data_IF_848072968851
#
_entry.id   IF_848072968851
#
_cell.length_a   1.000
_cell.length_b   1.000
_cell.length_c   1.000
_cell.angle_alpha   90.00
_cell.angle_beta   90.00
_cell.angle_gamma   90.00
#
_symmetry.space_group_name_H-M   'P 1'
#
loop_
_entity.id
_entity.type
_entity.pdbx_description
1 polymer ?
#
# COMPACT_ATOMS: atom_id res chain seq x y z
N UNK A 1 5.10 -36.01 -46.57
CA UNK A 1 5.58 -35.56 -45.82
C UNK A 1 3.78 -35.41 -45.33
N UNK A 2 3.34 -35.64 -44.80
CA UNK A 2 1.64 -35.82 -44.64
C UNK A 2 1.62 -35.12 -42.82
N UNK A 3 1.95 -34.36 -42.59
CA UNK A 3 2.49 -33.42 -41.28
C UNK A 3 1.04 -32.85 -40.64
N UNK A 4 0.12 -33.76 -39.88
CA UNK A 4 -0.89 -32.91 -39.33
C UNK A 4 -0.43 -32.20 -38.30
N UNK A 5 0.28 -30.46 -37.99
CA UNK A 5 0.47 -29.84 -37.43
C UNK A 5 -0.80 -30.05 -36.69
N UNK A 6 -0.48 -30.52 -35.07
CA UNK A 6 -1.52 -30.60 -34.01
C UNK A 6 -1.69 -28.67 -33.60
N UNK A 7 -2.73 -28.39 -33.53
CA UNK A 7 -2.87 -27.04 -32.57
C UNK A 7 -1.60 -26.38 -31.64
N UNK A 8 -1.48 -27.93 -30.73
CA UNK A 8 -0.61 -27.67 -29.43
C UNK A 8 0.64 -27.54 -30.11
N UNK A 9 1.10 -28.07 -31.07
CA UNK A 9 2.80 -27.69 -31.51
C UNK A 9 2.47 -26.25 -32.18
N UNK A 10 1.26 -25.67 -33.16
CA UNK A 10 0.97 -24.56 -33.44
C UNK A 10 1.72 -23.20 -32.23
N UNK A 11 0.72 -23.86 -31.31
CA UNK A 11 0.92 -22.89 -30.02
C UNK A 11 2.57 -22.84 -29.82
N UNK A 12 3.39 -23.97 -29.57
CA UNK A 12 4.24 -24.12 -29.12
C UNK A 12 5.52 -23.29 -29.68
N UNK A 13 5.28 -22.71 -31.45
CA UNK A 13 5.85 -22.05 -31.77
C UNK A 13 5.76 -20.88 -32.10
N UNK A 14 4.47 -20.48 -31.48
CA UNK A 14 4.07 -19.06 -31.22
C UNK A 14 5.22 -18.29 -29.72
N UNK A 15 5.33 -16.80 -30.22
CA UNK A 15 6.07 -16.35 -29.53
C UNK A 15 5.98 -14.95 -29.49
N UNK A 16 5.49 -14.36 -28.23
CA UNK A 16 5.27 -12.90 -27.93
C UNK A 16 6.66 -12.21 -28.09
N UNK A 17 6.08 -10.75 -29.06
CA UNK A 17 7.31 -10.37 -29.10
C UNK A 17 6.22 -8.93 -29.06
N UNK A 18 7.29 -8.40 -27.87
CA UNK A 18 7.44 -6.68 -27.62
C UNK A 18 7.83 -5.95 -28.53
N UNK A 19 6.78 -4.92 -29.34
CA UNK A 19 7.11 -4.05 -30.14
C UNK A 19 7.69 -2.79 -29.10
N UNK A 20 8.61 -1.72 -29.03
CA UNK A 20 8.95 -0.40 -27.90
C UNK A 20 8.49 0.37 -29.07
N UNK A 21 8.12 1.48 -28.30
CA UNK A 21 8.01 2.78 -28.98
C UNK A 21 8.98 3.12 -30.04
N UNK A 22 10.23 2.91 -29.68
CA UNK A 22 11.78 3.39 -30.54
C UNK A 22 11.39 2.27 -31.93
N UNK A 23 10.76 1.18 -31.75
CA UNK A 23 10.98 0.63 -33.07
C UNK A 23 11.39 -0.91 -32.98
N UNK A 24 12.39 -0.91 -31.73
CA UNK A 24 13.20 -2.34 -31.37
C UNK A 24 11.94 -2.88 -30.75
N UNK A 25 11.87 -4.10 -31.90
CA UNK A 25 11.35 -5.56 -31.27
C UNK A 25 12.08 -6.78 -30.36
N UNK A 26 11.70 -7.12 -29.37
CA UNK A 26 12.21 -8.59 -28.97
C UNK A 26 11.30 -9.02 -28.01
N UNK A 27 11.85 -10.26 -28.17
CA UNK A 27 10.97 -11.81 -27.41
C UNK A 27 10.59 -11.32 -25.80
N UNK A 28 9.57 -11.79 -25.82
CA UNK A 28 8.77 -11.67 -23.98
C UNK A 28 9.96 -11.71 -23.19
N UNK A 29 10.74 -13.05 -23.78
CA UNK A 29 11.88 -13.62 -22.71
C UNK A 29 12.95 -13.21 -22.61
N UNK A 30 12.81 -11.87 -23.35
CA UNK A 30 14.12 -10.97 -22.77
C UNK A 30 14.06 -9.80 -22.15
N UNK A 31 13.04 -9.72 -21.54
CA UNK A 31 12.33 -8.08 -20.80
C UNK A 31 13.02 -9.04 -19.06
N UNK A 32 13.24 -8.08 -18.51
CA UNK A 32 13.29 -7.89 -17.07
C UNK A 32 12.14 -8.72 -16.72
N UNK A 33 12.08 -9.38 -15.21
CA UNK A 33 10.81 -9.69 -14.60
C UNK A 33 10.10 -8.83 -14.20
N UNK A 34 10.02 -7.50 -14.13
CA UNK A 34 9.25 -6.04 -13.62
C UNK A 34 8.28 -6.74 -15.07
N UNK A 35 8.90 -6.45 -16.05
CA UNK A 35 7.97 -6.20 -17.06
C UNK A 35 7.30 -7.34 -17.50
N UNK A 36 8.01 -8.21 -17.36
CA UNK A 36 6.97 -9.84 -17.77
C UNK A 36 6.01 -9.77 -16.68
N UNK A 37 6.33 -9.44 -15.64
CA UNK A 37 5.30 -9.68 -14.70
C UNK A 37 4.10 -8.74 -14.58
N UNK A 38 4.15 -7.46 -15.57
CA UNK A 38 3.22 -6.45 -15.96
C UNK A 38 2.43 -6.98 -17.30
N UNK A 39 3.04 -8.14 -18.41
CA UNK A 39 2.58 -8.27 -19.21
C UNK A 39 1.49 -9.17 -18.99
N UNK A 40 2.07 -10.57 -17.81
CA UNK A 40 1.21 -11.65 -17.75
C UNK A 40 0.05 -10.84 -16.61
N UNK A 41 -0.23 -9.61 -15.97
CA UNK A 41 -1.00 -9.49 -15.26
C UNK A 41 -2.17 -8.48 -16.26
N UNK A 42 -1.56 -8.21 -17.42
CA UNK A 42 -2.26 -7.48 -18.32
C UNK A 42 -3.08 -8.35 -19.14
N UNK A 43 -2.22 -9.56 -19.78
CA UNK A 43 -2.83 -10.85 -20.34
C UNK A 43 -3.94 -11.51 -19.74
N UNK A 44 -3.80 -11.71 -17.92
CA UNK A 44 -4.60 -12.22 -17.02
C UNK A 44 -5.85 -11.22 -17.03
N UNK A 45 -5.56 -10.28 -16.87
CA UNK A 45 -6.61 -8.89 -16.56
C UNK A 45 -7.55 -8.81 -18.52
N UNK A 46 -6.78 -8.70 -18.96
CA UNK A 46 -7.88 -9.40 -20.87
C UNK A 46 -8.73 -10.31 -20.94
N UNK A 47 -8.31 -11.38 -20.06
CA UNK A 47 -9.03 -12.66 -20.13
C UNK A 47 -9.87 -12.85 -19.28
N UNK A 48 -9.96 -12.26 -18.29
CA UNK A 48 -10.34 -12.23 -17.33
C UNK A 48 -12.28 -11.16 -17.54
N UNK A 49 -11.50 -10.08 -18.46
CA UNK A 49 -12.40 -9.22 -19.35
C UNK A 49 -13.13 -9.70 -20.54
N UNK A 50 -12.40 -10.21 -21.30
CA UNK A 50 -13.12 -11.29 -22.52
C UNK A 50 -14.55 -12.76 -21.75
N UNK A 51 -13.78 -12.73 -20.48
CA UNK A 51 -14.89 -14.17 -19.69
C UNK A 51 -16.23 -13.41 -19.35
N UNK A 52 -15.77 -12.37 -18.75
CA UNK A 52 -16.70 -11.55 -18.23
C UNK A 52 -17.86 -11.21 -19.17
N UNK A 53 -17.29 -10.86 -20.48
CA UNK A 53 -18.00 -10.45 -21.91
C UNK A 53 -19.50 -10.67 -22.10
N UNK A 54 -20.74 -10.45 -22.13
CA UNK A 54 -22.07 -10.78 -22.12
C UNK A 54 -21.65 -11.12 -23.83
N UNK A 55 -21.07 -10.16 -24.96
CA UNK A 55 -21.42 -9.83 -25.83
C UNK A 55 -20.58 -11.37 -26.58
N UNK A 56 -19.22 -11.19 -26.36
CA UNK A 56 -18.22 -12.49 -26.48
C UNK A 56 -18.56 -14.32 -25.93
N UNK A 57 -19.03 -14.08 -24.63
CA UNK A 57 -19.66 -15.56 -23.99
C UNK A 57 -20.89 -15.90 -23.99
N UNK A 58 -21.99 -14.40 -24.33
CA UNK A 58 -23.10 -15.19 -24.14
C UNK A 58 -23.86 -15.78 -22.85
N UNK A 59 -24.50 -16.94 -22.90
CA UNK A 59 -24.88 -17.34 -21.92
C UNK A 59 -23.71 -17.73 -20.65
N UNK A 60 -22.73 -17.99 -21.01
CA UNK A 60 -21.21 -18.44 -20.45
C UNK A 60 -20.34 -17.20 -20.14
N UNK A 61 -20.86 -16.03 -19.89
CA UNK A 61 -20.22 -15.39 -19.21
C UNK A 61 -20.24 -15.23 -17.62
N UNK A 62 -19.15 -14.91 -17.45
CA UNK A 62 -18.97 -15.09 -15.77
C UNK A 62 -19.57 -14.37 -14.94
N UNK A 63 -20.49 -14.04 -14.18
CA UNK A 63 -20.73 -13.14 -13.05
C UNK A 63 -19.71 -12.74 -12.49
N UNK A 64 -18.95 -13.01 -11.94
CA UNK A 64 -18.18 -12.71 -10.82
C UNK A 64 -16.49 -13.27 -11.17
N UNK A 65 -15.61 -11.86 -11.45
CA UNK A 65 -14.57 -12.19 -11.56
C UNK A 65 -13.80 -11.52 -10.17
N UNK A 66 -13.06 -12.35 -9.42
CA UNK A 66 -11.89 -12.04 -8.61
C UNK A 66 -10.48 -12.17 -9.07
N UNK A 67 -9.66 -11.01 -8.27
CA UNK A 67 -7.92 -11.27 -8.77
C UNK A 67 -7.82 -11.17 -7.39
N UNK A 68 -6.45 -12.56 -7.31
CA UNK A 68 -5.75 -11.91 -6.22
C UNK A 68 -4.48 -12.06 -6.48
N UNK A 69 -3.36 -11.20 -5.88
CA UNK A 69 -2.02 -10.67 -6.45
C UNK A 69 -1.35 -10.95 -5.18
N UNK A 70 -0.53 -11.70 -5.22
CA UNK A 70 0.51 -11.97 -4.02
C UNK A 70 1.90 -11.02 -4.68
N UNK A 71 2.37 -10.11 -2.79
CA UNK A 71 3.60 -9.49 -3.57
C UNK A 71 3.46 -8.67 -5.21
N UNK A 72 2.21 -7.94 -4.86
CA UNK A 72 2.20 -6.77 -6.63
C UNK A 72 3.14 -5.68 -7.05
N UNK A 73 4.24 -5.39 -6.24
CA UNK A 73 5.39 -4.90 -6.50
C UNK A 73 6.36 -5.30 -6.67
N UNK A 74 6.34 -7.19 -6.50
CA UNK A 74 8.00 -7.80 -6.93
C UNK A 74 8.65 -7.40 -8.06
N UNK A 75 10.02 -7.03 -8.19
CA UNK A 75 10.58 -6.57 -9.48
C UNK A 75 10.30 -5.21 -9.91
N UNK A 76 9.45 -4.75 -9.54
CA UNK A 76 8.76 -3.90 -10.17
C UNK A 76 9.54 -2.04 -9.60
N UNK A 77 10.17 -1.28 -10.12
CA UNK A 77 10.82 0.32 -10.11
C UNK A 77 9.00 0.86 -9.29
N UNK A 78 9.80 1.42 -8.13
CA UNK A 78 8.37 2.44 -7.53
C UNK A 78 7.40 2.89 -8.30
N UNK A 79 8.62 4.23 -9.37
CA UNK A 79 7.18 4.63 -10.73
C UNK A 79 6.20 3.69 -11.16
N UNK A 80 6.34 2.14 -11.12
CA UNK A 80 6.25 1.47 -11.75
C UNK A 80 4.96 0.90 -10.68
N UNK A 81 4.95 0.84 -9.49
CA UNK A 81 4.02 0.27 -8.96
C UNK A 81 2.85 1.03 -8.76
N UNK A 82 3.29 2.62 -9.02
CA UNK A 82 1.63 3.68 -8.93
C UNK A 82 1.09 3.19 -10.19
N UNK A 83 1.76 3.21 -11.47
CA UNK A 83 0.91 3.24 -12.64
C UNK A 83 0.30 1.60 -12.19
N UNK A 84 0.87 0.56 -11.87
CA UNK A 84 0.19 -0.47 -11.96
C UNK A 84 -1.04 -0.50 -10.91
N UNK A 85 -0.85 0.18 -9.73
CA UNK A 85 -2.41 0.27 -8.88
C UNK A 85 -2.95 1.11 -9.53
N UNK A 86 -2.58 1.78 -10.31
CA UNK A 86 -3.89 2.98 -11.13
C UNK A 86 -4.35 2.05 -12.05
N UNK A 87 -3.76 0.84 -12.80
CA UNK A 87 -4.47 0.01 -13.93
C UNK A 87 -4.83 -1.09 -13.21
N UNK A 88 -4.71 -1.53 -12.01
CA UNK A 88 -5.84 -2.40 -11.40
C UNK A 88 -6.69 -1.39 -10.52
N UNK A 89 -7.05 -0.19 -10.25
CA UNK A 89 -8.08 0.53 -9.70
C UNK A 89 -9.38 0.68 -10.98
N UNK A 90 -8.58 1.23 -12.53
CA UNK A 90 -9.40 1.92 -13.92
C UNK A 90 -9.91 0.33 -14.37
N UNK A 91 -9.31 -1.18 -13.90
CA UNK A 91 -9.87 -2.47 -14.29
C UNK A 91 -11.17 -2.58 -13.64
N UNK A 92 -11.37 -2.34 -11.98
CA UNK A 92 -11.97 -2.79 -11.03
C UNK A 92 -13.27 -1.42 -11.55
N UNK A 93 -12.80 -0.26 -11.54
CA UNK A 93 -13.44 0.80 -11.91
C UNK A 93 -14.87 0.99 -12.94
N UNK A 94 -13.92 -0.14 -14.24
CA UNK A 94 -14.50 0.03 -15.79
C UNK A 94 -15.85 -1.47 -15.21
N UNK A 95 -15.52 -2.51 -14.14
CA UNK A 95 -15.95 -3.16 -13.69
C UNK A 95 -15.65 -4.76 -15.00
N UNK A 96 -14.64 -4.65 -15.07
CA UNK A 96 -13.78 -5.50 -16.06
C UNK A 96 -13.14 -6.57 -14.76
N UNK A 97 -13.14 -6.19 -13.64
CA UNK A 97 -12.95 -7.14 -12.30
C UNK A 97 -13.53 -6.65 -11.10
N UNK A 98 -14.48 -7.40 -10.61
CA UNK A 98 -15.15 -7.15 -9.51
C UNK A 98 -14.66 -7.01 -8.63
N UNK A 99 -13.23 -7.30 -7.97
CA UNK A 99 -13.13 -7.50 -6.61
C UNK A 99 -11.25 -7.68 -6.58
N UNK A 100 -10.19 -6.57 -6.37
CA UNK A 100 -9.01 -7.47 -6.30
C UNK A 100 -8.42 -7.25 -4.79
N UNK A 101 -7.83 -8.25 -4.51
CA UNK A 101 -7.35 -8.60 -3.30
C UNK A 101 -5.71 -8.46 -3.72
N UNK A 102 -4.78 -7.90 -3.05
CA UNK A 102 -3.45 -7.63 -3.05
C UNK A 102 -2.59 -7.95 -1.75
N UNK A 103 -1.75 -8.17 -1.50
CA UNK A 103 -0.88 -8.45 -0.35
C UNK A 103 0.36 -7.75 -1.11
N UNK A 104 1.14 -6.90 -0.14
CA UNK A 104 1.90 -6.16 -0.90
C UNK A 104 2.67 -5.71 0.55
N UNK A 105 4.16 -5.62 0.59
CA UNK A 105 5.47 -4.65 1.62
C UNK A 105 5.70 -3.45 1.14
N UNK A 106 5.18 -2.99 0.66
CA UNK A 106 5.44 -1.87 -0.26
C UNK A 106 5.13 -0.32 0.33
N UNK A 107 5.48 0.72 0.87
CA UNK A 107 5.48 1.75 1.57
C UNK A 107 4.41 2.38 0.12
N UNK A 108 4.94 2.22 -0.90
CA UNK A 108 4.63 3.14 -2.27
C UNK A 108 2.99 2.73 -2.61
N UNK A 109 3.17 1.60 -2.37
CA UNK A 109 1.82 0.93 -2.45
C UNK A 109 0.89 1.47 -1.21
N UNK A 110 1.01 1.35 -0.40
CA UNK A 110 0.40 1.37 0.86
C UNK A 110 0.24 3.10 1.36
N UNK A 111 0.79 3.50 0.59
CA UNK A 111 0.86 5.21 0.41
C UNK A 111 -0.21 5.93 -0.75
N UNK A 112 -0.46 4.85 -1.91
CA UNK A 112 -0.97 5.35 -2.58
C UNK A 112 -2.99 4.87 -2.56
N UNK A 113 -3.16 4.09 -2.00
CA UNK A 113 -4.67 3.21 -1.79
C UNK A 113 -5.11 4.09 -0.99
N UNK A 114 -6.57 4.20 -0.80
CA UNK A 114 -7.05 4.70 0.68
C UNK A 114 -7.73 4.27 1.24
N UNK A 115 -7.31 4.55 3.03
CA UNK A 115 -7.40 4.13 3.79
C UNK A 115 -8.65 2.90 4.20
N UNK A 116 -9.47 3.07 3.04
CA UNK A 116 -10.91 2.27 3.25
C UNK A 116 -10.78 1.20 2.85
N UNK A 117 -9.30 0.95 1.71
CA UNK A 117 -9.45 -0.43 0.85
C UNK A 117 -7.65 -0.86 1.82
N UNK A 118 -7.39 -0.73 2.96
CA UNK A 118 -6.20 -0.93 4.23
C UNK A 118 -6.80 -2.12 4.31
N UNK A 119 -6.15 -3.22 4.47
CA UNK A 119 -6.26 -4.23 5.57
C UNK A 119 -4.83 -4.82 6.28
N UNK A 120 -4.88 -4.01 7.37
CA UNK A 120 -3.29 -4.70 8.15
C UNK A 120 -3.56 -5.63 9.09
N UNK A 121 -2.19 -6.57 8.67
CA UNK A 121 -2.17 -8.03 9.55
C UNK A 121 -1.21 -7.80 9.94
N UNK A 122 -1.08 -8.03 11.85
CA UNK A 122 0.30 -7.80 12.32
C UNK A 122 -0.42 -9.43 13.78
N UNK A 123 1.23 -9.06 14.31
CA UNK A 123 1.22 -10.71 14.80
C UNK A 123 1.51 -10.09 16.23
N UNK A 124 1.17 -9.73 16.90
CA UNK A 124 1.61 -9.19 18.24
C UNK A 124 1.98 -10.52 19.59
N UNK A 125 1.31 -11.43 19.10
CA UNK A 125 1.79 -12.89 19.89
C UNK A 125 1.95 -14.07 18.88
N UNK A 126 2.95 -14.57 19.12
CA UNK A 126 3.24 -15.43 18.16
C UNK A 126 2.46 -16.62 18.17
N UNK A 127 2.14 -16.87 16.44
CA UNK A 127 0.79 -17.90 16.10
C UNK A 127 -0.66 -17.07 16.36
N UNK A 128 -0.79 -15.92 16.61
CA UNK A 128 -1.86 -14.83 16.46
C UNK A 128 -1.94 -13.91 15.88
N UNK A 129 -3.16 -14.05 14.22
CA UNK A 129 -2.88 -13.09 13.65
C UNK A 129 -3.84 -11.81 14.20
N UNK A 130 -3.83 -10.79 14.12
CA UNK A 130 -4.54 -9.55 14.21
C UNK A 130 -4.91 -8.75 13.08
N UNK A 131 -6.02 -8.69 12.56
CA UNK A 131 -6.51 -7.82 11.62
C UNK A 131 -7.24 -6.15 12.24
N UNK A 132 -6.06 -5.52 11.70
CA UNK A 132 -6.37 -4.35 11.57
C UNK A 132 -7.80 -3.61 10.11
N UNK A 133 -8.36 -2.74 10.86
CA UNK A 133 -9.32 -2.62 9.59
C UNK A 133 -9.70 -0.81 9.69
N UNK A 134 -8.30 0.35 8.49
CA UNK A 134 -8.30 1.36 8.68
C UNK A 134 -9.83 2.24 8.65
N UNK A 135 -10.73 1.13 7.60
CA UNK A 135 -11.83 1.77 7.52
C UNK A 135 -12.80 1.85 8.14
N UNK A 136 -12.78 1.25 9.30
CA UNK A 136 -14.06 0.50 10.28
C UNK A 136 -13.27 1.77 11.92
N UNK A 137 -12.37 2.63 11.81
CA UNK A 137 -11.81 2.98 13.09
C UNK A 137 -12.27 3.79 12.80
N UNK A 138 -12.46 4.99 11.50
CA UNK A 138 -12.95 6.09 11.64
C UNK A 138 -14.58 6.29 11.56
N UNK A 139 -15.47 6.52 12.21
CA UNK A 139 -16.66 6.52 12.05
C UNK A 139 -17.37 7.81 10.90
N UNK A 140 -18.42 7.49 10.53
CA UNK A 140 -18.69 8.09 9.37
C UNK A 140 -19.69 9.27 9.81
N UNK A 141 -19.99 9.50 10.70
CA UNK A 141 -21.19 10.00 11.59
C UNK A 141 -20.60 10.94 12.82
N UNK A 142 -19.77 10.43 13.11
CA UNK A 142 -18.27 11.36 13.70
C UNK A 142 -17.73 12.44 13.09
N UNK A 143 -17.87 13.79 13.11
CA UNK A 143 -16.86 15.02 12.20
C UNK A 143 -15.25 14.84 12.86
N UNK A 144 -15.44 14.38 14.35
CA UNK A 144 -13.62 14.83 14.06
C UNK A 144 -13.12 13.52 13.67
N UNK A 145 -13.67 12.23 13.29
CA UNK A 145 -13.46 10.72 13.02
C UNK A 145 -13.29 11.40 11.22
N UNK A 146 -14.02 11.81 11.04
CA UNK A 146 -13.96 12.39 9.25
C UNK A 146 -13.06 13.02 8.80
N UNK A 147 -12.72 14.31 9.51
CA UNK A 147 -11.78 15.21 9.53
C UNK A 147 -10.30 14.23 9.97
N UNK A 148 -10.43 13.51 10.70
CA UNK A 148 -9.03 12.69 11.14
C UNK A 148 -8.67 11.97 9.89
N UNK A 149 -9.93 11.18 9.62
CA UNK A 149 -9.42 10.10 8.28
C UNK A 149 -8.89 11.26 7.37
N UNK A 150 -9.40 12.17 7.06
CA UNK A 150 -9.54 12.94 5.44
C UNK A 150 -7.83 13.53 6.05
N UNK A 151 -7.01 14.00 6.97
CA UNK A 151 -5.74 14.09 7.43
C UNK A 151 -5.00 13.31 7.04
N UNK A 152 -5.38 12.07 7.97
CA UNK A 152 -4.48 10.82 7.57
C UNK A 152 -4.29 10.77 6.34
N UNK A 153 -5.32 10.24 5.68
CA UNK A 153 -5.55 10.26 4.09
C UNK A 153 -4.47 11.13 2.97
N UNK A 154 -4.50 12.49 3.27
CA UNK A 154 -4.19 13.29 2.43
C UNK A 154 -2.50 13.52 2.69
N UNK A 155 -1.95 12.86 4.11
CA UNK A 155 -0.61 13.40 4.79
C UNK A 155 -0.14 12.08 4.68
N UNK A 156 -0.64 11.01 4.59
CA UNK A 156 0.01 9.87 4.45
C UNK A 156 1.11 9.37 3.12
N UNK A 157 1.96 9.98 3.32
CA UNK A 157 3.32 9.57 2.32
C UNK A 157 3.93 8.19 2.27
N UNK A 158 4.90 7.92 1.57
CA UNK A 158 5.89 6.41 1.38
C UNK A 158 6.49 6.77 2.76
N UNK A 159 7.05 7.73 4.04
CA UNK A 159 7.75 7.77 4.41
C UNK A 159 6.78 7.59 6.19
N UNK A 160 5.91 7.59 6.04
CA UNK A 160 4.77 7.78 6.71
C UNK A 160 4.49 6.50 6.67
N UNK A 161 3.96 5.72 5.99
CA UNK A 161 3.14 4.26 5.56
C UNK A 161 4.38 3.29 6.07
N UNK A 162 5.83 3.51 6.10
CA UNK A 162 6.50 2.72 6.76
C UNK A 162 5.98 2.53 8.52
N UNK A 163 5.19 3.04 9.26
CA UNK A 163 4.18 3.30 10.38
C UNK A 163 3.52 1.28 10.48
N UNK A 164 3.16 1.02 8.58
CA UNK A 164 2.41 0.06 8.83
C UNK A 164 3.02 -1.20 8.98
N UNK A 165 4.55 -1.16 8.68
CA UNK A 165 5.37 -2.60 8.86
C UNK A 165 6.12 -2.53 10.18
N UNK A 166 6.33 -1.50 10.19
CA UNK A 166 7.57 -1.40 11.92
C UNK A 166 6.47 -2.01 12.95
N UNK A 167 6.89 -2.86 13.92
CA UNK A 167 6.71 -3.28 15.30
C UNK A 167 6.04 -2.67 16.34
N UNK A 168 7.00 -1.23 16.66
CA UNK A 168 7.12 -0.04 17.36
C UNK A 168 7.30 0.86 16.40
N UNK A 169 6.50 2.10 17.15
CA UNK A 169 6.87 3.64 16.64
C UNK A 169 6.75 4.38 17.37
N UNK A 170 7.89 5.68 17.26
CA UNK A 170 8.16 6.90 17.89
C UNK A 170 7.82 7.67 17.17
N UNK A 171 6.68 8.74 17.36
CA UNK A 171 6.22 9.53 16.55
C UNK A 171 6.93 10.77 17.18
N UNK A 172 7.27 11.61 16.34
CA UNK A 172 7.90 13.13 16.73
C UNK A 172 7.57 14.15 15.79
N UNK A 173 7.99 15.60 16.70
CA UNK A 173 6.97 16.51 15.90
C UNK A 173 7.71 17.11 14.50
N UNK A 174 9.70 16.97 14.45
CA UNK A 174 10.37 17.50 13.28
C UNK A 174 11.25 16.22 13.05
N UNK A 175 12.31 16.55 12.05
CA UNK A 175 12.89 16.32 11.87
C UNK A 175 14.59 16.16 12.37
N UNK A 176 14.53 17.16 13.54
CA UNK A 176 15.62 17.10 14.74
C UNK A 176 15.34 16.17 15.50
N UNK A 177 14.55 16.14 15.76
CA UNK A 177 13.80 14.39 16.95
C UNK A 177 13.74 13.19 15.86
N UNK A 178 13.82 13.42 15.14
CA UNK A 178 14.00 12.11 14.04
C UNK A 178 15.47 11.61 13.70
N UNK A 179 16.48 12.70 13.65
CA UNK A 179 17.72 12.47 13.44
C UNK A 179 18.90 12.34 14.87
N UNK A 180 18.18 12.95 15.72
CA UNK A 180 18.82 12.80 17.06
C UNK A 180 18.18 11.17 17.79
N UNK A 181 17.41 10.88 17.77
CA UNK A 181 16.72 9.75 18.70
C UNK A 181 17.69 8.28 18.28
N UNK A 182 18.10 8.28 16.77
CA UNK A 182 18.72 6.91 17.21
C UNK A 182 20.20 7.26 17.42
N UNK A 183 20.60 8.55 17.29
CA UNK A 183 21.74 8.66 18.05
C UNK A 183 21.88 8.18 19.08
N UNK A 184 20.85 9.11 19.86
CA UNK A 184 20.85 8.80 21.72
C UNK A 184 20.59 7.65 21.93
N UNK A 185 19.50 6.75 21.27
CA UNK A 185 19.30 4.91 21.63
C UNK A 185 20.99 4.48 21.51
N UNK A 186 21.73 4.54 20.45
CA UNK A 186 23.16 4.16 20.38
C UNK A 186 23.91 4.48 21.84
N UNK A 187 23.86 5.62 22.39
CA UNK A 187 24.52 6.22 23.40
C UNK A 187 23.93 5.90 24.96
N UNK A 188 23.13 5.05 24.56
CA UNK A 188 22.29 4.20 25.51
C UNK A 188 22.22 2.71 25.52
N UNK A 189 23.17 1.89 24.49
CA UNK A 189 23.74 0.98 24.05
C UNK A 189 22.48 0.01 23.75
N UNK A 190 21.76 1.00 22.68
CA UNK A 190 20.12 0.62 22.41
C UNK A 190 20.23 0.95 20.79
N UNK A 191 19.67 -0.07 19.89
CA UNK A 191 19.98 -0.16 18.31
C UNK A 191 18.07 0.01 17.94
N UNK A 192 17.64 1.15 17.68
CA UNK A 192 16.18 1.13 17.13
C UNK A 192 15.86 0.16 16.18
N UNK A 193 16.49 -0.15 15.31
CA UNK A 193 16.87 -0.79 14.00
C UNK A 193 16.57 -2.31 14.71
N UNK A 194 17.50 -2.45 15.26
CA UNK A 194 17.43 -4.26 15.99
C UNK A 194 16.26 -4.51 16.80
N UNK A 195 15.73 -3.55 17.47
CA UNK A 195 14.52 -3.48 18.03
C UNK A 195 13.01 -3.60 17.33
N UNK A 196 13.19 -3.12 16.30
CA UNK A 196 12.53 -3.02 15.00
C UNK A 196 11.56 -1.90 15.42
N UNK A 197 12.10 -0.49 16.21
CA UNK A 197 11.57 0.33 16.41
C UNK A 197 11.77 1.35 15.29
N UNK A 198 10.75 2.09 14.60
CA UNK A 198 10.61 3.47 13.40
C UNK A 198 9.82 4.21 14.59
N UNK A 199 10.93 5.29 13.80
CA UNK A 199 10.70 7.05 13.89
C UNK A 199 10.28 7.43 12.83
N UNK A 200 8.89 8.18 13.26
CA UNK A 200 8.35 8.81 12.19
C UNK A 200 8.30 10.30 12.69
N UNK A 201 8.51 10.55 11.74
CA UNK A 201 8.13 12.43 11.27
C UNK A 201 6.77 13.13 11.06
N UNK A 202 6.22 13.66 12.11
CA UNK A 202 5.03 13.67 11.34
C UNK A 202 4.48 15.07 11.28
N UNK A 203 5.60 15.87 11.54
CA UNK A 203 5.62 17.22 10.80
C UNK A 203 4.54 18.25 11.70
N UNK A 204 4.10 17.93 12.80
CA UNK A 204 4.03 19.02 13.63
C UNK A 204 3.47 18.15 15.05
N UNK A 205 2.59 18.73 15.48
CA UNK A 205 1.70 18.43 16.70
C UNK A 205 0.29 17.60 16.37
N UNK A 206 0.28 17.03 15.20
CA UNK A 206 -1.28 16.45 14.72
C UNK A 206 -0.58 14.78 15.02
N UNK A 207 -0.41 14.51 15.79
CA UNK A 207 -0.22 13.11 16.54
C UNK A 207 -1.86 12.26 16.41
N UNK A 208 -2.40 12.85 16.94
CA UNK A 208 -4.37 12.46 17.41
C UNK A 208 -5.07 11.92 16.12
N UNK A 209 -4.75 12.71 15.24
CA UNK A 209 -5.39 12.38 13.55
C UNK A 209 -5.10 10.68 13.76
N UNK A 210 -3.52 10.39 13.49
CA UNK A 210 -2.66 9.37 13.14
C UNK A 210 -3.00 7.74 14.37
N UNK A 211 -3.06 8.66 15.84
CA UNK A 211 -3.35 7.74 16.75
C UNK A 211 -4.37 7.01 16.69
N UNK A 212 -5.72 7.41 16.54
CA UNK A 212 -7.24 7.31 16.26
C UNK A 212 -6.75 5.38 15.64
N UNK A 213 -5.53 5.36 14.66
CA UNK A 213 -5.44 4.04 13.54
C UNK A 213 -4.81 2.80 14.74
N UNK A 214 -4.38 3.21 15.94
CA UNK A 214 -3.78 2.63 16.67
C UNK A 214 -4.13 2.30 18.50
N UNK A 215 -5.31 2.93 18.45
CA UNK A 215 -6.45 3.24 20.03
C UNK A 215 -6.32 1.55 20.06
N UNK A 216 -6.45 0.99 21.25
CA UNK A 216 -6.51 -0.32 21.51
C UNK A 216 -7.88 -0.56 21.95
N UNK A 217 -8.54 0.33 22.67
CA UNK A 217 -9.73 0.67 22.60
C UNK A 217 -11.07 -0.03 21.56
N UNK A 218 -10.72 0.16 20.45
CA UNK A 218 -10.99 -0.35 18.93
C UNK A 218 -10.30 -1.30 18.51
N UNK A 219 -11.42 -2.45 18.74
CA UNK A 219 -11.26 -3.85 18.15
C UNK A 219 -10.97 -3.69 16.69
N UNK A 220 -10.50 -3.11 15.64
CA UNK A 220 -10.24 -2.98 14.40
C UNK A 220 -9.34 -2.16 14.14
N UNK A 221 -8.25 -2.06 15.30
CA UNK A 221 -6.91 -0.96 15.46
C UNK A 221 -5.68 -2.03 14.72
N UNK A 222 -4.67 -1.24 14.36
CA UNK A 222 -3.99 -1.68 14.08
C UNK A 222 -2.97 -1.76 15.51
N UNK A 223 -2.47 -3.02 15.86
CA UNK A 223 -2.23 -3.44 17.21
C UNK A 223 -0.36 -3.10 16.94
N UNK A 224 -0.22 -1.55 17.48
CA UNK A 224 1.60 -1.76 17.54
C UNK A 224 1.35 -0.82 18.69
N UNK A 225 2.94 -0.51 19.42
CA UNK A 225 3.28 -0.06 20.38
C UNK A 225 3.71 1.50 20.04
N UNK A 226 2.85 2.36 20.80
CA UNK A 226 3.48 3.93 20.19
C UNK A 226 3.99 4.26 21.31
N UNK A 227 4.68 5.67 21.29
CA UNK A 227 5.08 6.70 21.53
C UNK A 227 5.43 7.69 20.85
N UNK A 228 4.64 9.13 21.40
CA UNK A 228 4.91 10.06 21.35
C UNK A 228 5.85 10.69 21.85
N UNK A 229 6.75 11.59 21.03
CA UNK A 229 7.64 12.62 21.29
C UNK A 229 7.35 13.91 21.16
N UNK A 230 7.47 15.17 21.97
CA UNK A 230 7.24 16.44 21.90
C UNK A 230 7.55 17.64 22.45
N UNK A 231 7.87 18.45 21.92
CA UNK A 231 8.31 19.47 22.71
C UNK A 231 7.47 20.24 24.51
N UNK A 232 8.20 20.61 25.31
CA UNK A 232 7.39 21.61 26.03
C UNK A 232 7.84 23.18 25.55
N UNK A 233 6.76 23.20 24.63
CA UNK A 233 6.18 24.48 24.40
C UNK A 233 5.84 25.28 25.60
N UNK A 234 6.63 26.72 25.84
CA UNK A 234 6.24 27.60 26.77
C UNK A 234 4.56 27.79 26.84
N UNK A 235 3.81 27.53 27.61
CA UNK A 235 2.49 27.52 28.06
C UNK A 235 2.39 29.42 28.00
N UNK A 236 1.64 29.88 27.34
CA UNK A 236 0.97 31.16 27.23
C UNK A 236 0.37 31.04 28.40
N UNK A 237 0.42 32.57 29.19
CA UNK A 237 -0.55 32.90 30.16
C UNK A 237 -1.84 33.90 28.97
N UNK A 238 -3.00 33.29 29.25
CA UNK A 238 -4.63 33.63 28.60
C UNK A 238 -4.62 34.98 28.39
N UNK A 239 -3.70 35.88 28.71
CA UNK A 239 -4.18 36.94 28.65
C UNK A 239 -2.56 38.10 27.97
N UNK A 240 -1.48 37.19 27.54
CA UNK A 240 -0.79 37.95 27.04
C UNK A 240 -0.89 38.02 25.81
N UNK A 241 -0.29 39.89 25.18
CA UNK A 241 -0.80 40.03 23.76
C UNK A 241 0.12 39.56 22.57
N UNK A 242 -0.24 39.01 21.42
CA UNK A 242 0.61 38.27 20.61
C UNK A 242 1.29 39.06 20.62
N UNK A 243 2.51 39.01 20.59
CA UNK A 243 3.92 39.24 20.04
C UNK A 243 4.27 38.24 18.95
N UNK A 244 4.39 39.06 17.94
CA UNK A 244 4.88 38.46 16.98
C UNK A 244 6.67 37.32 17.24
N UNK A 245 6.26 36.25 17.22
CA UNK A 245 7.68 35.58 16.77
C UNK A 245 8.12 35.04 15.26
#
# INVERSE_FOLDING_TARGET
FDGTVTENEMFAVLRMIIRYVVGIEVPATYNGLGYNNLIYMSLLLARMQADSSITYMKRNAKVLSFLAVEECEAHLHPAMQYKFLQFLQDNNANGHVRQIFMTSHSTQIASAVKLDDLICLTSPVLGQIHVGYPRVIYKEDDVDDVTSKLYVQRFLDATKADMFFANRLIFVEGVAEELLLPVFARYLNKNLTDEHVLVVNMGGRYFNHFLKLFDTNNPYTINKKIVCLTDIDPCRKKNEPDEDY
#
